data_IF_685063944083
#
_entry.id   IF_685063944083
#
_cell.length_a   1.000
_cell.length_b   1.000
_cell.length_c   1.000
_cell.angle_alpha   90.00
_cell.angle_beta   90.00
_cell.angle_gamma   90.00
#
_symmetry.space_group_name_H-M   'P 1'
#
loop_
_entity.id
_entity.type
_entity.pdbx_description
1 polymer ?
#
# COMPACT_ATOMS: atom_id res chain seq x y z
N UNK A 1 2.49 -18.46 18.52
CA UNK A 1 1.49 -17.46 18.41
C UNK A 1 1.47 -17.79 16.79
N UNK A 2 -0.12 -17.49 16.87
CA UNK A 2 -0.35 -17.92 14.84
C UNK A 2 0.35 -17.15 14.04
N UNK A 3 0.50 -17.97 12.80
CA UNK A 3 1.57 -16.95 11.87
C UNK A 3 -0.01 -15.63 11.17
N UNK A 4 0.22 -14.63 11.03
CA UNK A 4 -0.77 -13.77 10.18
C UNK A 4 -1.11 -13.99 9.47
N UNK A 5 -2.63 -14.37 8.90
CA UNK A 5 -2.07 -14.54 7.31
C UNK A 5 -1.70 -13.50 6.16
N UNK A 6 -1.43 -14.09 5.25
CA UNK A 6 -1.03 -12.98 3.81
C UNK A 6 -1.83 -11.18 4.09
N UNK A 7 -3.13 -11.48 4.13
CA UNK A 7 -4.05 -10.12 4.16
C UNK A 7 -3.86 -9.36 5.22
N UNK A 8 -3.52 -9.97 6.47
CA UNK A 8 -3.37 -9.34 8.01
C UNK A 8 -1.57 -8.56 7.33
N UNK A 9 -1.03 -9.67 7.26
CA UNK A 9 0.74 -8.60 6.49
C UNK A 9 0.57 -7.46 5.58
N UNK A 10 -0.85 -7.68 4.28
CA UNK A 10 -1.11 -6.23 3.64
C UNK A 10 -1.76 -5.19 4.68
N UNK A 11 -2.41 -5.29 5.38
CA UNK A 11 -2.95 -4.34 5.70
C UNK A 11 -2.25 -3.30 7.00
N UNK A 12 -1.16 -4.26 7.78
CA UNK A 12 -0.33 -4.07 8.64
C UNK A 12 0.85 -3.34 8.21
N UNK A 13 1.15 -3.64 6.80
CA UNK A 13 2.19 -3.00 5.77
C UNK A 13 1.64 -1.31 5.65
N UNK A 14 0.18 -1.79 4.84
CA UNK A 14 0.14 -0.45 4.78
C UNK A 14 -0.06 0.89 5.56
N UNK A 15 -0.67 0.34 6.47
CA UNK A 15 -1.14 0.92 7.87
C UNK A 15 0.40 1.56 8.44
N UNK A 16 1.35 0.52 8.52
CA UNK A 16 2.48 1.50 8.78
C UNK A 16 3.06 2.05 8.14
N UNK A 17 3.22 2.52 6.74
CA UNK A 17 3.37 3.47 5.82
C UNK A 17 2.45 4.55 5.74
N UNK A 18 0.89 4.40 6.16
CA UNK A 18 -0.08 5.69 6.43
C UNK A 18 0.84 6.28 7.49
N UNK A 19 1.07 5.54 8.15
CA UNK A 19 1.52 6.45 9.96
C UNK A 19 2.44 7.34 9.76
N UNK A 20 3.73 6.49 9.36
CA UNK A 20 5.04 6.98 9.15
C UNK A 20 5.20 8.21 8.55
N UNK A 21 4.25 8.05 7.16
CA UNK A 21 3.94 9.48 6.28
C UNK A 21 3.29 10.33 6.97
N UNK A 22 2.39 10.08 7.54
CA UNK A 22 1.52 11.06 8.29
C UNK A 22 2.41 12.31 9.76
N UNK A 23 3.19 11.43 10.29
CA UNK A 23 4.14 12.29 11.29
C UNK A 23 5.08 13.00 10.49
N UNK A 24 5.58 12.46 9.13
CA UNK A 24 6.71 13.67 8.67
C UNK A 24 5.78 14.70 7.95
N UNK A 25 4.54 14.75 8.10
CA UNK A 25 3.83 16.08 7.33
C UNK A 25 4.11 16.70 6.60
N UNK A 26 3.71 15.93 5.07
CA UNK A 26 4.27 15.99 3.46
C UNK A 26 3.81 17.45 3.21
N UNK A 27 5.05 18.36 2.57
CA UNK A 27 4.12 19.14 2.36
C UNK A 27 2.98 19.53 0.48
N UNK A 28 1.99 20.12 1.19
CA UNK A 28 1.13 19.99 0.08
C UNK A 28 1.45 20.13 -1.33
N UNK A 29 0.36 19.25 -1.97
CA UNK A 29 0.91 18.23 -3.48
C UNK A 29 2.43 18.55 -3.88
N UNK A 30 3.54 18.30 -2.75
CA UNK A 30 4.68 17.28 -3.10
C UNK A 30 4.18 15.77 -3.77
N UNK A 31 5.12 15.14 -4.21
CA UNK A 31 4.94 13.66 -4.77
C UNK A 31 4.43 12.69 -3.42
N UNK A 32 5.29 13.27 -2.23
CA UNK A 32 4.96 12.73 -1.03
C UNK A 32 3.40 12.64 -0.23
N UNK A 33 3.27 14.11 -0.68
CA UNK A 33 1.66 14.11 -0.18
C UNK A 33 0.84 13.08 -0.92
N UNK A 34 1.02 13.69 -2.46
CA UNK A 34 0.03 12.70 -3.54
C UNK A 34 0.32 10.83 -3.07
N UNK A 35 1.45 10.14 -2.98
CA UNK A 35 1.74 9.22 -2.64
C UNK A 35 0.78 8.90 -1.74
N UNK A 36 0.78 9.40 0.05
CA UNK A 36 -0.03 9.32 1.06
C UNK A 36 -1.54 9.00 0.35
N UNK A 37 -1.86 10.26 -0.39
CA UNK A 37 -3.11 9.96 -0.35
C UNK A 37 -3.89 8.70 -1.23
N UNK A 38 -2.51 8.93 -2.69
CA UNK A 38 -3.03 6.84 -3.00
C UNK A 38 -2.99 5.77 -2.39
N UNK A 39 -1.95 6.09 -0.96
CA UNK A 39 -1.76 4.91 -0.20
C UNK A 39 -3.05 5.27 1.25
N UNK A 40 -3.53 6.15 1.30
CA UNK A 40 -4.43 6.43 2.24
C UNK A 40 -5.81 5.36 1.77
N UNK A 41 -5.90 5.63 0.31
CA UNK A 41 -7.26 4.82 -0.66
C UNK A 41 -7.17 3.71 -0.26
N UNK A 42 -5.76 2.73 -0.67
CA UNK A 42 -5.13 1.63 -0.63
C UNK A 42 -6.18 1.22 0.89
N UNK A 43 -5.43 2.04 1.94
CA UNK A 43 -6.03 1.20 3.45
C UNK A 43 -7.20 1.50 3.63
N UNK A 44 -7.90 2.54 2.71
CA UNK A 44 -9.28 2.65 3.07
C UNK A 44 -10.03 1.28 2.94
N UNK A 45 -9.91 0.83 1.53
CA UNK A 45 -10.03 -0.38 0.85
C UNK A 45 -9.51 -1.92 1.51
N UNK A 46 -8.54 -1.77 2.00
CA UNK A 46 -7.48 -2.96 2.46
C UNK A 46 -8.43 -3.61 4.07
N UNK A 47 -8.82 -2.25 4.69
CA UNK A 47 -9.23 -2.10 6.16
C UNK A 47 -10.74 -2.44 6.21
N UNK A 48 -11.29 -2.01 5.47
CA UNK A 48 -12.81 -1.84 5.17
C UNK A 48 -13.49 -3.08 4.33
N UNK A 49 -12.69 -4.40 3.99
CA UNK A 49 -13.21 -5.40 3.29
C UNK A 49 -12.64 -6.85 3.68
N UNK A 50 -13.08 -7.74 3.32
CA UNK A 50 -12.38 -8.95 4.06
C UNK A 50 -11.89 -9.74 2.79
N UNK A 51 -11.63 -9.13 2.22
CA UNK A 51 -10.91 -9.74 0.68
C UNK A 51 -9.50 -8.46 0.19
N UNK A 52 -8.37 -9.12 -0.09
CA UNK A 52 -6.91 -8.16 -0.66
C UNK A 52 -7.63 -8.16 -1.89
N UNK A 53 -8.85 -8.27 -2.80
CA UNK A 53 -8.94 -8.15 -3.79
C UNK A 53 -9.75 -6.51 -3.97
N UNK A 54 -10.65 -6.79 -2.92
CA UNK A 54 -11.47 -5.20 -2.99
C UNK A 54 -10.60 -3.86 -2.59
N UNK A 55 -8.74 -4.21 -2.28
CA UNK A 55 -8.00 -3.06 -2.60
C UNK A 55 -7.45 -2.68 -4.62
N UNK A 56 -7.75 -4.22 -5.33
CA UNK A 56 -7.11 -3.86 -6.09
C UNK A 56 -7.07 -2.52 -6.93
N UNK A 57 -8.51 -2.06 -7.10
CA UNK A 57 -8.71 -0.61 -8.14
C UNK A 57 -7.65 0.18 -7.39
N UNK A 58 -7.37 0.49 -6.00
CA UNK A 58 -6.62 1.21 -5.39
C UNK A 58 -5.01 1.51 -5.84
N UNK A 59 -4.96 0.01 -5.81
CA UNK A 59 -3.37 -0.32 -5.93
C UNK A 59 -3.35 -0.54 -7.17
N UNK A 60 -4.22 -0.83 -8.38
CA UNK A 60 -3.85 0.11 -9.80
C UNK A 60 -3.31 1.75 -9.83
N UNK A 61 -4.24 2.20 -9.00
CA UNK A 61 -3.91 3.83 -9.40
C UNK A 61 -2.72 4.25 -8.49
N UNK A 62 -2.40 3.23 -7.29
CA UNK A 62 -0.52 3.74 -6.60
C UNK A 62 0.23 3.04 -7.72
N UNK A 63 0.40 1.58 -8.23
CA UNK A 63 1.07 1.82 -9.45
C UNK A 63 1.19 2.56 -10.40
N UNK A 64 0.51 3.01 -11.00
CA UNK A 64 0.24 4.52 -12.00
C UNK A 64 1.20 5.65 -11.83
N UNK A 65 0.27 6.01 -10.26
CA UNK A 65 1.30 7.00 -9.71
C UNK A 65 2.86 7.10 -9.75
N UNK A 66 2.74 5.70 -8.67
CA UNK A 66 4.54 5.33 -8.77
C UNK A 66 5.33 5.27 -9.98
N UNK A 67 5.03 4.70 -10.88
CA UNK A 67 5.65 4.66 -12.73
C UNK A 67 5.79 6.36 -13.17
N UNK A 68 4.26 6.85 -12.79
CA UNK A 68 4.27 8.15 -13.57
C UNK A 68 5.28 9.22 -12.79
N UNK A 69 5.83 9.41 -11.48
CA UNK A 69 5.85 10.21 -10.17
C UNK A 69 6.99 9.90 -9.58
N UNK A 70 7.28 8.79 -9.32
CA UNK A 70 8.30 8.30 -8.33
C UNK A 70 9.88 8.02 -8.74
N UNK A 71 11.32 8.55 -8.63
CA UNK A 71 11.74 8.47 -8.94
C UNK A 71 12.71 6.71 -8.06
N UNK A 72 13.35 6.25 -8.85
CA UNK A 72 13.34 4.37 -8.27
C UNK A 72 14.10 4.56 -7.42
N UNK A 73 15.11 5.06 -7.07
CA UNK A 73 16.41 5.34 -6.00
C UNK A 73 15.45 6.24 -4.68
N UNK A 74 14.25 6.37 -4.56
CA UNK A 74 13.81 7.28 -3.47
C UNK A 74 13.18 6.54 -2.15
N UNK A 75 12.87 7.12 -1.19
CA UNK A 75 12.42 5.90 0.22
C UNK A 75 11.09 5.80 -0.47
N UNK A 76 10.41 6.14 -1.58
CA UNK A 76 8.96 6.09 -2.07
C UNK A 76 9.11 4.92 -3.16
N UNK A 77 10.19 4.72 -3.33
CA UNK A 77 9.91 3.74 -4.30
C UNK A 77 10.03 2.14 -3.68
N UNK A 78 10.77 1.95 -2.44
CA UNK A 78 10.84 0.98 -1.27
C UNK A 78 9.22 1.07 -0.78
N UNK A 79 9.11 1.86 -0.15
CA UNK A 79 7.73 1.91 0.81
C UNK A 79 6.52 1.31 -0.50
N UNK A 80 6.62 1.69 -1.91
CA UNK A 80 5.72 1.15 -2.75
C UNK A 80 6.33 -0.12 -3.17
N UNK A 81 7.08 -0.57 -3.00
CA UNK A 81 7.77 -2.07 -3.94
C UNK A 81 7.59 -2.92 -2.46
N UNK A 82 7.50 -2.73 -0.97
CA UNK A 82 7.09 -3.49 0.23
C UNK A 82 5.33 -3.41 0.43
N UNK A 83 4.45 -2.64 -0.10
CA UNK A 83 3.36 -2.31 -0.09
C UNK A 83 2.96 -3.30 -1.57
N UNK A 84 3.23 -3.54 -2.50
CA UNK A 84 2.94 -4.07 -3.73
C UNK A 84 3.31 -5.70 -3.36
N UNK A 85 4.27 -6.04 -2.98
CA UNK A 85 4.84 -7.19 -2.65
C UNK A 85 3.53 -7.77 -1.74
N UNK A 86 3.47 -7.06 -0.74
CA UNK A 86 2.26 -7.50 0.10
C UNK A 86 0.89 -7.87 -0.21
N UNK A 87 1.03 -6.88 -1.42
CA UNK A 87 -0.67 -7.11 -1.84
C UNK A 87 -1.16 -8.38 -2.57
N UNK A 88 0.24 -8.53 -3.39
CA UNK A 88 0.58 -9.45 -4.17
C UNK A 88 0.50 -11.06 -3.60
N UNK A 89 1.42 -11.47 -2.42
CA UNK A 89 1.03 -12.37 -1.38
C UNK A 89 -0.42 -12.31 -0.96
N UNK A 90 -0.64 -11.74 -0.48
CA UNK A 90 -2.10 -11.67 0.37
C UNK A 90 -2.96 -12.21 -1.28
N UNK A 91 -2.70 -11.77 -2.48
CA UNK A 91 -3.77 -12.35 -3.41
C UNK A 91 -3.50 -13.35 -4.10
N UNK A 92 -1.93 -14.07 -3.28
CA UNK A 92 -1.96 -15.58 -4.34
C UNK A 92 -2.28 -16.70 -2.95
N UNK A 93 -2.65 -15.97 -1.25
CA UNK A 93 -2.79 -16.45 -0.31
C UNK A 93 -4.81 -16.81 -0.46
N UNK A 94 -5.13 -15.62 -1.42
CA UNK A 94 -6.65 -15.44 -1.60
C UNK A 94 -7.20 -16.92 -2.30
N UNK A 95 -6.08 -17.49 -3.47
CA UNK A 95 -6.26 -18.22 -3.72
C UNK A 95 -5.47 -19.36 -3.84
N UNK A 96 -5.86 -20.51 -2.77
CA UNK A 96 -5.21 -21.79 -2.99
C UNK A 96 -5.93 -22.43 -3.88
N UNK A 97 -4.83 -23.28 -4.70
CA UNK A 97 -5.03 -23.78 -5.30
C UNK A 97 -5.47 -25.63 -4.89
#
# INVERSE_FOLDING_TARGET
>A
MPIPTAFVVFREVVQRHVKDLEVTTPERYSTTWFFLRYLKRVHKFAHGHDTPRAAGSAMRGLVRFYVDSVAEDSDLAWRFEEVLDAHRGALRDDYPR
#
